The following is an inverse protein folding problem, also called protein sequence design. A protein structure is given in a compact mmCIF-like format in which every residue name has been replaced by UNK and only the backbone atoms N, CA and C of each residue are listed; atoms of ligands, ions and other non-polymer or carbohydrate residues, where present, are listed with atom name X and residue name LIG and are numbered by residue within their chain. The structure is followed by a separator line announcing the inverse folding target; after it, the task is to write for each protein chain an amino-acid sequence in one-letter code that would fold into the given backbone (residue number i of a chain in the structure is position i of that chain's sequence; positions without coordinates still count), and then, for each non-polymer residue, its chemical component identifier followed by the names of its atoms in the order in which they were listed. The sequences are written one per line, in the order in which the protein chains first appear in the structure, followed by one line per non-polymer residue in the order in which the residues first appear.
data_IF_234533323968
#
_entry.id   IF_234533323968
#
_cell.length_a   1.000
_cell.length_b   1.000
_cell.length_c   1.000
_cell.angle_alpha   90.00
_cell.angle_beta   90.00
_cell.angle_gamma   90.00
#
_symmetry.space_group_name_H-M   'P 1'
#
loop_
_entity.id
_entity.type
_entity.pdbx_description
1 polymer ?
#
# COMPACT_ATOMS: atom_id res chain seq x y z
N UNK A 1 1.86 2.37 -11.20
CA UNK A 1 2.32 2.44 -12.60
C UNK A 1 1.23 1.38 -13.38
N UNK A 2 0.81 2.26 -14.67
CA UNK A 2 -0.33 1.99 -15.29
C UNK A 2 0.27 0.66 -16.14
N UNK A 3 -0.38 -0.18 -16.14
CA UNK A 3 -0.13 -1.63 -16.85
C UNK A 3 -1.32 -1.69 -17.72
N UNK A 4 -0.69 -1.69 -18.92
CA UNK A 4 -1.32 -2.14 -20.26
C UNK A 4 -0.94 -3.62 -20.63
N UNK A 5 -1.93 -4.42 -20.66
CA UNK A 5 -2.19 -6.41 -21.46
C UNK A 5 -1.17 -6.14 -22.44
N UNK A 6 -1.03 -5.02 -23.40
CA UNK A 6 -0.38 -5.48 -24.71
C UNK A 6 1.18 -5.37 -24.60
N UNK A 7 1.58 -4.34 -22.99
CA UNK A 7 3.13 -4.06 -22.95
C UNK A 7 3.79 -5.13 -21.88
N UNK A 8 3.14 -6.54 -21.87
CA UNK A 8 3.58 -7.16 -20.75
C UNK A 8 5.44 -7.24 -20.87
N UNK A 9 6.06 -7.03 -19.91
CA UNK A 9 7.84 -7.29 -19.81
C UNK A 9 8.52 -5.71 -19.97
N UNK A 10 7.43 -5.15 -20.68
CA UNK A 10 8.59 -3.40 -20.95
C UNK A 10 8.55 -3.12 -19.23
N UNK A 11 7.25 -3.17 -18.30
CA UNK A 11 7.84 -2.99 -17.42
C UNK A 11 8.95 -3.38 -16.35
N UNK A 12 9.24 -4.86 -16.88
CA UNK A 12 10.25 -5.41 -16.34
C UNK A 12 11.66 -4.48 -16.80
N UNK A 13 11.52 -4.72 -17.93
CA UNK A 13 12.77 -3.84 -18.50
C UNK A 13 13.30 -2.52 -18.57
N UNK A 14 12.12 -2.04 -17.96
CA UNK A 14 12.18 -0.24 -17.40
C UNK A 14 12.85 -0.73 -16.47
N UNK A 15 12.60 -1.43 -15.35
CA UNK A 15 13.14 -1.18 -14.41
C UNK A 15 14.87 -1.67 -14.51
N UNK A 16 15.22 -3.05 -15.04
CA UNK A 16 16.29 -3.66 -15.40
C UNK A 16 16.90 -2.54 -15.76
N UNK A 17 16.82 -1.70 -16.96
CA UNK A 17 17.40 -0.86 -17.24
C UNK A 17 18.12 0.43 -16.39
N UNK A 18 17.17 0.81 -16.00
CA UNK A 18 16.99 1.77 -14.65
C UNK A 18 18.33 1.02 -13.26
N UNK A 19 18.01 0.26 -12.97
CA UNK A 19 18.83 -0.42 -11.85
C UNK A 19 20.10 -0.43 -12.34
N UNK A 20 20.73 -0.97 -13.84
CA UNK A 20 21.75 -1.11 -14.69
C UNK A 20 22.60 0.85 -14.84
N UNK A 21 21.55 1.62 -15.52
CA UNK A 21 22.11 2.96 -15.33
C UNK A 21 22.11 3.18 -14.15
N UNK A 22 21.71 3.32 -12.95
CA UNK A 22 22.56 3.72 -11.53
C UNK A 22 23.68 3.06 -11.08
N UNK A 23 23.44 1.55 -11.52
CA UNK A 23 25.07 1.13 -10.75
C UNK A 23 26.02 1.41 -11.98
N UNK A 24 26.12 2.06 -13.01
CA UNK A 24 26.96 2.35 -13.89
C UNK A 24 27.59 4.02 -13.35
N UNK A 25 26.54 4.47 -12.39
CA UNK A 25 26.45 6.25 -11.96
C UNK A 25 27.62 5.68 -10.62
N UNK A 26 27.71 4.63 -10.11
CA UNK A 26 28.63 4.01 -8.63
C UNK A 26 27.23 4.23 -7.63
N UNK A 27 25.90 4.20 -7.83
CA UNK A 27 24.97 4.21 -6.75
C UNK A 27 25.11 2.70 -5.94
N UNK A 28 24.91 2.39 -4.63
CA UNK A 28 25.15 1.26 -4.27
C UNK A 28 24.06 0.93 -4.15
N UNK A 29 22.96 1.03 -4.21
CA UNK A 29 21.35 0.76 -3.75
C UNK A 29 20.11 1.50 -4.64
N UNK A 30 18.89 0.40 -5.02
CA UNK A 30 18.24 1.16 -5.43
C UNK A 30 16.94 0.87 -4.63
N UNK A 31 15.93 1.76 -4.64
CA UNK A 31 15.07 1.57 -3.99
C UNK A 31 13.76 1.39 -5.06
N UNK A 32 13.09 0.11 -4.68
CA UNK A 32 12.12 -0.14 -5.76
C UNK A 32 10.54 0.39 -4.62
N UNK A 33 10.83 1.23 -4.18
CA UNK A 33 9.21 1.67 -3.16
C UNK A 33 8.74 0.67 -2.32
N UNK A 34 8.12 1.52 -1.32
CA UNK A 34 7.13 0.84 -0.03
C UNK A 34 6.21 -0.09 -1.19
N UNK A 35 6.08 -1.51 -0.34
CA UNK A 35 4.91 -2.43 -0.80
C UNK A 35 4.11 -2.72 1.00
N UNK A 36 3.09 -1.53 0.81
CA UNK A 36 2.03 -1.27 2.39
C UNK A 36 1.61 -2.62 2.23
N UNK A 37 1.85 -2.83 3.94
CA UNK A 37 0.93 -3.93 4.55
C UNK A 37 0.69 -5.35 3.87
N UNK A 38 2.05 -5.22 2.61
CA UNK A 38 2.43 -7.11 2.35
C UNK A 38 2.43 -8.28 2.91
N UNK A 39 3.10 -7.45 4.46
CA UNK A 39 3.01 -8.51 5.42
C UNK A 39 2.07 -8.88 6.78
N UNK A 40 0.95 -7.70 6.59
CA UNK A 40 -0.43 -8.20 7.80
C UNK A 40 -0.62 -9.44 7.62
N UNK A 41 -1.07 -9.86 8.76
CA UNK A 41 -1.85 -11.26 8.91
C UNK A 41 -0.90 -12.15 9.97
N UNK A 42 0.00 -12.36 10.27
CA UNK A 42 1.43 -12.79 10.42
C UNK A 42 1.46 -13.64 11.85
N UNK A 43 0.58 -12.72 12.74
CA UNK A 43 0.28 -12.38 14.36
C UNK A 43 -1.02 -12.52 15.27
N UNK A 44 -1.10 -13.52 15.93
CA UNK A 44 -2.63 -13.09 16.81
C UNK A 44 -2.56 -12.85 18.02
N UNK A 45 -3.71 -11.69 18.47
CA UNK A 45 -3.97 -11.18 19.81
C UNK A 45 -4.24 -9.82 19.53
N UNK A 46 -5.64 -9.25 19.84
CA UNK A 46 -6.21 -8.17 20.39
C UNK A 46 -7.03 -7.32 19.25
N UNK A 47 -8.04 -6.85 20.02
CA UNK A 47 -8.74 -5.36 19.53
C UNK A 47 -8.74 -4.54 19.18
N UNK A 48 -8.09 -3.65 19.09
CA UNK A 48 -7.35 -2.71 18.42
C UNK A 48 -6.86 -3.33 17.08
N UNK A 49 -6.18 -4.19 16.59
CA UNK A 49 -6.11 -5.02 14.97
C UNK A 49 -7.20 -4.87 14.69
N UNK A 50 -8.11 -5.69 15.25
CA UNK A 50 -9.65 -6.25 14.50
C UNK A 50 -10.17 -5.13 13.87
N UNK A 51 -9.90 -3.58 14.79
CA UNK A 51 -10.91 -2.17 13.77
C UNK A 51 -9.97 -1.66 12.96
N UNK A 52 -8.35 -2.06 12.98
CA UNK A 52 -7.53 -2.01 12.21
C UNK A 52 -7.76 -2.49 10.91
N UNK A 53 -7.56 -3.19 10.95
CA UNK A 53 -7.89 -4.70 9.92
C UNK A 53 -9.27 -4.97 9.34
N UNK A 54 -10.57 -4.39 10.24
CA UNK A 54 -11.82 -4.18 9.50
C UNK A 54 -11.71 -2.77 8.72
N UNK A 55 -11.27 -2.02 9.28
CA UNK A 55 -10.51 -0.47 8.45
C UNK A 55 -10.50 -0.76 6.92
N UNK A 56 -9.16 -1.49 6.84
CA UNK A 56 -8.10 -2.13 5.87
C UNK A 56 -9.17 -2.84 4.84
N UNK A 57 -10.24 -3.89 5.59
CA UNK A 57 -10.74 -4.88 4.89
C UNK A 57 -12.05 -3.91 4.02
N UNK A 58 -12.70 -3.16 4.61
CA UNK A 58 -13.38 -2.43 3.74
C UNK A 58 -12.77 -1.73 2.68
N UNK A 59 -11.70 -0.75 2.93
CA UNK A 59 -11.34 0.29 2.29
C UNK A 59 -10.31 -0.39 1.13
N UNK A 60 -9.52 -1.22 1.86
CA UNK A 60 -8.20 -1.58 0.60
C UNK A 60 -8.58 -3.10 0.00
N UNK A 61 -8.81 -2.91 -1.11
CA UNK A 61 -9.27 -4.12 -2.21
C UNK A 61 -7.84 -3.85 -2.59
N UNK A 62 -6.98 -2.71 -2.59
CA UNK A 62 -5.61 -2.68 -2.83
C UNK A 62 -4.07 -3.51 -2.00
N UNK A 63 -4.95 -4.00 -1.25
CA UNK A 63 -3.96 -5.00 -0.43
C UNK A 63 -3.89 -6.12 -1.35
N UNK A 64 -4.66 -6.47 -1.60
CA UNK A 64 -4.34 -7.53 -3.12
C UNK A 64 -3.25 -6.89 -4.01
N UNK A 65 -3.24 -6.00 -4.84
CA UNK A 65 -2.65 -5.21 -5.41
C UNK A 65 -1.56 -4.93 -4.49
N UNK A 66 -1.10 -5.21 -3.41
CA UNK A 66 -0.02 -5.13 -2.65
C UNK A 66 0.53 -6.75 -2.34
N UNK A 67 0.16 -7.36 -2.38
CA UNK A 67 0.56 -8.81 -2.28
C UNK A 67 0.99 -9.02 -3.82
N UNK A 68 0.25 -8.73 -5.01
CA UNK A 68 0.54 -8.93 -6.15
C UNK A 68 1.80 -7.98 -6.30
N UNK A 69 2.14 -6.62 -6.06
CA UNK A 69 3.54 -5.52 -6.31
C UNK A 69 4.35 -6.20 -5.62
N UNK A 70 4.27 -6.55 -4.29
CA UNK A 70 5.46 -7.38 -3.54
C UNK A 70 5.94 -8.56 -4.70
N UNK A 71 5.38 -9.28 -5.14
CA UNK A 71 5.77 -10.11 -5.83
C UNK A 71 6.24 -9.89 -7.20
N UNK A 72 5.61 -9.11 -7.85
CA UNK A 72 6.70 -8.04 -8.67
C UNK A 72 7.81 -8.05 -8.38
N UNK A 73 7.97 -7.51 -7.04
CA UNK A 73 9.46 -6.32 -6.78
C UNK A 73 9.98 -7.84 -6.74
N UNK A 74 9.58 -9.33 -5.77
CA UNK A 74 10.14 -10.03 -5.51
C UNK A 74 11.71 -10.28 -6.69
N UNK A 75 10.99 -10.48 -7.65
CA UNK A 75 11.98 -10.73 -9.15
C UNK A 75 12.77 -9.82 -9.22
N UNK A 76 13.46 -9.35 -9.00
CA UNK A 76 14.81 -8.26 -8.65
C UNK A 76 15.45 -8.65 -7.47
N UNK A 77 15.65 -10.06 -6.52
CA UNK A 77 16.17 -9.85 -5.37
C UNK A 77 16.12 -8.69 -4.59
N UNK A 78 15.60 -8.05 -4.54
CA UNK A 78 15.26 -6.75 -2.80
C UNK A 78 15.69 -7.42 -1.85
N UNK A 79 16.65 -6.57 -0.79
CA UNK A 79 16.77 -6.46 0.38
C UNK A 79 15.20 -6.21 1.18
N UNK A 80 14.52 -6.94 1.50
CA UNK A 80 13.02 -6.30 2.46
C UNK A 80 13.68 -5.72 3.40
N UNK A 81 13.31 -4.11 3.91
CA UNK A 81 13.50 -3.28 5.27
C UNK A 81 11.65 -3.22 5.64
N UNK A 82 11.26 -3.20 6.54
CA UNK A 82 10.57 -2.72 7.17
C UNK A 82 10.40 -1.13 7.43
N UNK A 83 9.02 -0.72 7.38
CA UNK A 83 8.63 0.42 7.40
C UNK A 83 7.34 0.84 8.70
N UNK A 84 7.46 1.69 9.94
CA UNK A 84 6.80 1.74 10.57
C UNK A 84 6.27 3.18 10.84
N UNK A 85 4.80 2.91 11.09
CA UNK A 85 4.02 3.85 11.14
C UNK A 85 4.44 4.71 12.78
N UNK A 86 5.08 5.89 13.64
CA UNK A 86 5.49 6.63 14.73
C UNK A 86 3.96 7.32 14.89
N UNK A 87 3.89 6.93 15.80
CA UNK A 87 2.16 8.17 16.50
C UNK A 87 1.70 8.03 17.92
N UNK A 88 1.90 9.37 18.38
CA UNK A 88 1.15 9.55 19.60
C UNK A 88 0.88 8.46 20.59
N UNK A 89 -0.64 8.34 20.14
CA UNK A 89 -1.53 7.12 20.81
C UNK A 89 -2.76 6.77 19.98
N UNK A 90 -3.26 5.20 20.36
CA UNK A 90 -3.61 4.67 19.87
C UNK A 90 -5.39 5.26 19.02
N UNK A 91 -5.66 6.57 19.79
CA UNK A 91 -6.93 6.89 19.46
C UNK A 91 -6.77 7.96 18.25
N UNK A 92 -5.58 8.59 17.91
CA UNK A 92 -5.68 8.92 16.61
C UNK A 92 -5.02 8.26 15.12
N UNK A 93 -5.22 6.72 15.45
CA UNK A 93 -5.05 6.25 14.18
C UNK A 93 -6.34 6.09 13.00
N UNK A 94 -7.60 6.37 13.46
CA UNK A 94 -8.40 6.36 12.55
C UNK A 94 -8.25 7.85 11.67
N UNK A 95 -8.16 8.91 12.40
CA UNK A 95 -7.63 10.04 11.90
C UNK A 95 -6.57 9.77 10.81
N UNK A 96 -5.37 9.18 10.89
CA UNK A 96 -4.27 8.88 10.51
C UNK A 96 -4.48 7.99 9.22
N UNK A 97 -5.46 6.72 9.46
CA UNK A 97 -6.08 5.98 8.21
C UNK A 97 -6.78 6.87 7.38
N UNK A 98 -7.79 7.39 8.05
CA UNK A 98 -8.60 8.64 6.86
C UNK A 98 -7.72 9.49 6.19
N UNK A 99 -6.54 10.02 6.52
CA UNK A 99 -5.76 10.84 5.98
C UNK A 99 -5.11 10.34 5.06
N UNK A 100 -4.46 8.98 5.34
CA UNK A 100 -3.63 8.28 3.85
C UNK A 100 -4.76 7.59 3.14
N UNK A 101 -5.79 7.65 3.52
CA UNK A 101 -7.16 6.98 2.64
C UNK A 101 -7.46 8.36 1.39
N UNK A 102 -7.23 9.55 1.88
CA UNK A 102 -7.65 10.52 1.38
C UNK A 102 -6.56 10.86 0.49
N UNK A 103 -5.16 11.13 0.64
CA UNK A 103 -4.33 11.35 -0.04
C UNK A 103 -4.12 10.24 -0.88
N UNK A 104 -4.15 8.81 -0.81
CA UNK A 104 -4.35 7.78 -2.05
C UNK A 104 -5.21 7.69 -3.17
N UNK A 105 -6.40 8.15 -2.17
CA UNK A 105 -7.82 7.70 -3.42
C UNK A 105 -7.68 8.97 -4.54
N UNK A 106 -7.11 10.19 -3.71
CA UNK A 106 -7.33 11.54 -4.84
C UNK A 106 -8.89 12.33 -4.67
N UNK A 107 -9.24 11.87 -3.33
CA UNK A 107 -10.88 12.65 -3.20
C UNK A 107 -10.83 12.95 -1.68
N UNK A 108 -11.90 14.02 -1.33
CA UNK A 108 -12.01 14.34 -0.19
C UNK A 108 -13.07 13.60 0.74
N UNK A 109 -12.24 13.71 2.40
CA UNK A 109 -12.89 12.93 3.44
C UNK A 109 -14.53 13.16 3.15
N UNK A 110 -14.58 14.47 2.78
CA UNK A 110 -16.41 14.41 2.61
C UNK A 110 -17.11 13.39 1.82
N UNK A 111 -16.89 13.16 0.84
CA UNK A 111 -17.05 11.52 -0.03
C UNK A 111 -17.47 10.56 1.03
N UNK A 112 -16.83 10.39 2.15
CA UNK A 112 -16.50 8.94 2.44
C UNK A 112 -17.00 9.22 4.04
N UNK A 113 -17.68 10.28 4.26
CA UNK A 113 -18.68 10.63 5.15
C UNK A 113 -20.00 10.35 5.00
N UNK A 114 -20.40 11.01 3.64
CA UNK A 114 -21.30 10.71 2.77
C UNK A 114 -21.89 9.51 2.40
N UNK A 115 -21.12 8.80 2.28
CA UNK A 115 -21.10 7.29 1.93
C UNK A 115 -21.47 6.45 2.95
N UNK A 116 -21.20 6.83 4.09
CA UNK A 116 -21.40 6.74 5.75
C UNK A 116 -22.70 6.86 5.71
N UNK A 117 -23.39 8.10 5.45
CA UNK A 117 -24.80 8.65 5.25
C UNK A 117 -25.78 7.58 4.64
N UNK A 118 -25.36 6.88 3.87
CA UNK A 118 -26.06 6.25 2.98
C UNK A 118 -26.36 4.80 3.31
N UNK A 119 -25.24 3.69 3.84
CA UNK A 119 -25.71 2.24 4.32
C UNK A 119 -26.53 2.56 5.79
N UNK A 120 -26.74 3.80 6.63
CA UNK A 120 -27.62 3.63 7.28
C UNK A 120 -29.32 4.14 7.07
N UNK A 121 -29.53 3.40 6.09
CA UNK A 121 -31.08 3.62 5.73
C UNK A 121 -31.67 2.41 4.79
N UNK A 122 -31.53 1.63 5.03
CA UNK A 122 -32.42 0.62 4.27
C UNK A 122 -33.09 -0.54 5.51
N UNK A 123 -33.90 -0.06 5.64
CA UNK A 123 -34.93 -1.54 6.19
C UNK A 123 -36.09 -1.71 4.49
#
# INVERSE_FOLDING_TARGET
MRYREEERGLVDFMFVRLIDHFKEQGYATFNLGLCPLSNVGGYPGASLQERVVHFFYEHFNQLYSFKGLRQFKEKYDPRWEPRYLVYPNSLVLPKIAAAIVSANAGGSLWSYLQAWRKTGFSR
#
